data_IF_945853289492
#
_entry.id   IF_945853289492
#
_cell.length_a   1.000
_cell.length_b   1.000
_cell.length_c   1.000
_cell.angle_alpha   90.00
_cell.angle_beta   90.00
_cell.angle_gamma   90.00
#
_symmetry.space_group_name_H-M   'P 1'
#
loop_
_entity.id
_entity.type
_entity.pdbx_description
1 polymer ?
#
# COMPACT_ATOMS: atom_id res chain seq x y z
N UNK A 1 -13.79 -12.75 -2.69
CA UNK A 1 -12.90 -13.51 -1.74
C UNK A 1 -11.32 -11.96 -2.00
N UNK A 2 -11.01 -11.43 -0.90
CA UNK A 2 -9.83 -10.65 -1.29
C UNK A 2 -8.70 -10.91 -1.99
N UNK A 3 -7.92 -10.33 -2.90
CA UNK A 3 -7.07 -11.17 -3.37
C UNK A 3 -5.68 -10.57 -2.65
N UNK A 4 -4.99 -11.06 -2.31
CA UNK A 4 -3.86 -10.74 -1.94
C UNK A 4 -2.58 -11.38 -2.53
N UNK A 5 -1.89 -10.05 -3.26
CA UNK A 5 -0.37 -10.52 -4.18
C UNK A 5 0.61 -9.71 -3.02
N UNK A 6 1.88 -11.31 -3.17
CA UNK A 6 2.94 -10.93 -2.27
C UNK A 6 3.67 -10.17 -3.25
N UNK A 7 4.28 -9.01 -2.43
CA UNK A 7 5.14 -8.05 -3.19
C UNK A 7 6.82 -8.38 -2.91
N UNK A 8 6.66 -8.49 -1.38
CA UNK A 8 7.78 -8.47 -0.58
C UNK A 8 7.43 -9.89 -0.09
N UNK A 9 8.59 -10.25 1.20
CA UNK A 9 8.08 -10.93 2.41
C UNK A 9 7.06 -10.42 3.02
N UNK A 10 6.71 -11.23 3.36
CA UNK A 10 5.22 -10.85 4.59
C UNK A 10 4.69 -9.26 3.98
N UNK A 11 4.57 -8.88 2.52
CA UNK A 11 3.92 -7.22 2.25
C UNK A 11 3.30 -7.79 1.19
N UNK A 12 2.14 -7.51 1.42
CA UNK A 12 1.08 -8.12 0.41
C UNK A 12 0.41 -7.52 -0.17
N UNK A 13 -0.14 -6.74 -1.79
CA UNK A 13 -0.96 -5.50 -1.82
C UNK A 13 -2.20 -6.42 -1.97
N UNK A 14 -3.39 -5.63 -2.23
CA UNK A 14 -4.70 -5.56 -2.20
C UNK A 14 -5.43 -4.66 -3.02
N UNK A 15 -6.33 -4.76 -3.76
CA UNK A 15 -7.17 -3.96 -4.33
C UNK A 15 -8.37 -3.59 -3.25
N UNK A 16 -9.19 -2.44 -4.05
CA UNK A 16 -10.18 -1.71 -2.32
C UNK A 16 -10.64 -3.25 -1.36
N UNK A 17 -10.44 -2.72 -0.12
CA UNK A 17 -10.99 -3.66 0.90
C UNK A 17 -12.35 -3.15 1.26
N UNK A 18 -13.21 -3.86 1.17
CA UNK A 18 -14.52 -3.61 2.12
C UNK A 18 -14.61 -4.55 3.51
N UNK A 19 -15.77 -4.44 4.48
CA UNK A 19 -15.75 -4.95 5.55
C UNK A 19 -15.43 -6.70 5.52
N UNK A 20 -15.93 -7.47 3.96
CA UNK A 20 -15.65 -8.88 3.92
C UNK A 20 -14.27 -9.03 3.67
N UNK A 21 -13.76 -7.97 2.81
CA UNK A 21 -12.08 -8.10 3.09
C UNK A 21 -11.25 -7.71 4.26
N UNK A 22 -12.17 -7.38 4.91
CA UNK A 22 -11.12 -6.88 5.86
C UNK A 22 -11.13 -8.14 6.90
N UNK A 23 -12.39 -8.96 7.37
CA UNK A 23 -12.78 -10.17 7.63
C UNK A 23 -11.51 -10.97 7.14
N UNK A 24 -11.13 -11.28 5.73
CA UNK A 24 -10.66 -11.89 5.61
C UNK A 24 -9.44 -11.93 5.29
N UNK A 25 -8.66 -10.81 5.74
CA UNK A 25 -7.78 -10.44 6.13
C UNK A 25 -7.02 -10.46 7.16
N UNK A 26 -7.76 -10.26 8.61
CA UNK A 26 -7.67 -10.41 9.50
C UNK A 26 -7.48 -12.35 9.52
N UNK A 27 -8.40 -12.82 9.05
CA UNK A 27 -8.58 -14.56 9.06
C UNK A 27 -7.34 -15.08 8.75
N UNK A 28 -6.49 -14.36 7.62
CA UNK A 28 -5.44 -15.26 6.70
C UNK A 28 -4.26 -14.60 8.15
N UNK A 29 -4.61 -14.27 8.90
CA UNK A 29 -2.78 -14.34 10.50
C UNK A 29 -2.05 -12.91 9.92
N UNK A 30 -2.61 -12.06 8.57
CA UNK A 30 -2.73 -10.65 8.62
C UNK A 30 -1.99 -9.78 10.07
N UNK A 31 -1.21 -8.71 10.23
CA UNK A 31 -1.33 -8.08 11.65
C UNK A 31 -1.98 -6.74 11.43
N UNK A 32 -1.28 -6.00 10.55
CA UNK A 32 -0.98 -4.58 9.79
C UNK A 32 -1.85 -4.64 8.27
N UNK A 33 -3.34 -3.62 8.12
CA UNK A 33 -3.67 -3.52 7.03
C UNK A 33 -3.16 -1.56 6.94
N UNK A 34 -2.94 -1.54 5.82
CA UNK A 34 -2.50 0.25 5.34
C UNK A 34 -3.26 0.18 4.27
N UNK A 35 -4.00 1.67 4.61
CA UNK A 35 -4.79 1.84 3.35
C UNK A 35 -4.29 3.33 2.90
N UNK A 36 -3.80 3.56 1.61
CA UNK A 36 -3.31 4.35 1.02
C UNK A 36 -4.26 4.83 -0.42
N UNK A 37 -5.36 4.74 0.37
CA UNK A 37 -6.81 5.41 -0.72
C UNK A 37 -7.26 6.43 0.39
N UNK A 38 -7.41 7.61 -0.74
CA UNK A 38 -7.99 9.06 0.26
C UNK A 38 -9.83 8.29 0.18
N UNK A 39 -10.57 8.99 1.21
CA UNK A 39 -11.26 9.10 1.35
C UNK A 39 -12.26 9.56 0.00
N UNK A 40 -13.86 9.12 -0.13
CA UNK A 40 -14.71 9.84 -0.95
C UNK A 40 -14.30 9.75 -2.75
N UNK A 41 -13.31 8.59 -3.12
CA UNK A 41 -12.89 8.68 -4.60
C UNK A 41 -13.94 8.43 -5.40
N UNK A 42 -15.03 7.71 -4.79
CA UNK A 42 -16.26 7.11 -5.90
C UNK A 42 -17.18 6.92 -4.44
N UNK A 43 -18.18 6.27 -5.36
CA UNK A 43 -19.24 6.58 -4.23
C UNK A 43 -19.44 4.89 -3.71
N UNK A 44 -20.12 4.53 -2.24
CA UNK A 44 -20.00 3.73 -1.76
C UNK A 44 -18.75 3.33 -1.34
N UNK A 45 -17.48 4.08 -1.89
CA UNK A 45 -16.19 3.44 -0.88
C UNK A 45 -16.05 3.49 0.48
N UNK A 46 -15.87 2.00 1.10
CA UNK A 46 -16.09 2.60 2.69
C UNK A 46 -15.31 2.93 3.31
N UNK A 47 -15.43 4.45 3.85
CA UNK A 47 -14.43 4.98 4.49
C UNK A 47 -13.41 4.87 5.52
N UNK A 48 -12.20 5.21 5.75
CA UNK A 48 -11.51 5.06 6.08
C UNK A 48 -11.53 4.89 8.02
N UNK A 49 -12.45 5.73 8.90
CA UNK A 49 -12.68 5.74 9.89
C UNK A 49 -13.63 4.18 10.39
N UNK A 50 -14.69 3.74 9.19
CA UNK A 50 -15.04 2.82 9.32
C UNK A 50 -14.29 1.57 9.50
N UNK A 51 -13.36 1.54 8.30
CA UNK A 51 -12.72 0.28 7.62
C UNK A 51 -11.53 0.34 8.84
N UNK A 52 -11.12 1.33 10.25
CA UNK A 52 -10.33 1.08 11.01
C UNK A 52 -11.29 0.71 12.64
N UNK A 53 -12.17 1.05 12.14
CA UNK A 53 -12.76 0.42 13.70
C UNK A 53 -13.41 -0.70 13.19
N UNK A 54 -13.99 -1.51 11.62
CA UNK A 54 -13.51 -3.03 11.88
C UNK A 54 -12.40 -3.98 11.92
N UNK A 55 -11.40 -2.75 11.52
CA UNK A 55 -9.69 -3.71 11.78
C UNK A 55 -9.46 -3.75 12.71
N UNK A 56 -9.41 -2.38 13.87
CA UNK A 56 -9.34 -3.18 15.03
C UNK A 56 -10.17 -3.78 15.78
N UNK A 57 -10.97 -3.96 15.69
CA UNK A 57 -12.32 -4.89 16.30
C UNK A 57 -11.62 -6.13 16.32
N UNK A 58 -11.22 -6.27 14.82
CA UNK A 58 -10.46 -8.05 14.30
C UNK A 58 -9.18 -8.07 15.27
N UNK A 59 -8.62 -6.78 15.60
CA UNK A 59 -7.06 -7.32 15.98
C UNK A 59 -6.24 -6.60 14.85
N UNK A 60 -6.26 -6.03 13.93
CA UNK A 60 -5.40 -5.68 13.26
C UNK A 60 -4.72 -3.89 13.70
N UNK A 61 -3.98 -3.85 13.06
CA UNK A 61 -3.15 -2.45 13.38
C UNK A 61 -4.07 -1.76 12.15
N UNK A 62 -3.81 -0.78 12.03
CA UNK A 62 -4.69 -0.07 11.09
C UNK A 62 -3.76 1.46 10.42
N UNK A 63 -3.48 1.80 9.66
CA UNK A 63 -2.72 3.09 8.91
C UNK A 63 -2.96 3.35 7.84
N UNK A 64 -3.40 4.61 8.17
CA UNK A 64 -4.05 5.36 7.20
C UNK A 64 -3.00 6.61 6.45
N UNK A 65 -2.52 6.42 5.34
CA UNK A 65 -1.50 7.03 4.62
C UNK A 65 -1.93 7.34 2.91
N UNK A 66 -2.85 8.33 3.16
CA UNK A 66 -3.78 8.35 1.48
C UNK A 66 -3.07 9.07 0.35
N UNK A 67 -2.77 9.10 -0.52
CA UNK A 67 -2.05 9.10 -1.38
C UNK A 67 -2.81 9.16 -2.79
N UNK A 68 -2.58 9.87 -4.04
CA UNK A 68 -2.65 10.39 -5.22
C UNK A 68 -1.81 9.62 -5.80
N UNK A 69 -1.63 8.62 -7.09
CA UNK A 69 -0.47 9.08 -8.00
C UNK A 69 -0.01 10.31 -8.23
N UNK A 70 -0.67 11.75 -8.31
CA UNK A 70 0.18 12.90 -8.85
C UNK A 70 0.71 13.63 -7.95
N UNK A 71 -0.45 13.17 -6.40
CA UNK A 71 0.23 14.08 -4.96
C UNK A 71 1.30 13.48 -4.04
N UNK A 72 1.82 12.12 -4.30
CA UNK A 72 2.69 11.41 -3.73
C UNK A 72 4.18 12.75 -3.53
N UNK A 73 3.96 12.86 -2.18
CA UNK A 73 6.01 13.80 -1.75
C UNK A 73 6.56 13.07 -0.80
N UNK A 74 7.82 13.44 -0.49
CA UNK A 74 8.53 13.02 0.17
C UNK A 74 8.40 12.61 1.67
N UNK A 75 7.21 13.20 2.50
CA UNK A 75 6.96 12.93 3.63
C UNK A 75 6.07 11.53 3.56
N UNK A 76 5.15 11.72 2.37
CA UNK A 76 4.25 10.19 2.20
C UNK A 76 5.16 9.05 2.12
N UNK A 77 5.90 9.02 1.30
CA UNK A 77 7.12 8.04 1.09
C UNK A 77 8.20 7.64 2.66
N UNK A 78 8.27 8.19 3.42
CA UNK A 78 8.84 8.67 4.73
C UNK A 78 7.88 8.08 5.73
N UNK A 79 6.58 8.45 5.58
CA UNK A 79 5.66 7.54 6.90
C UNK A 79 5.33 6.17 6.17
N UNK A 80 4.66 5.90 4.69
CA UNK A 80 4.74 4.50 4.21
C UNK A 80 6.55 3.70 4.75
N UNK A 81 7.74 4.39 5.00
CA UNK A 81 8.49 3.66 5.29
C UNK A 81 8.41 3.16 6.29
N UNK A 82 8.24 4.00 7.76
CA UNK A 82 8.29 3.98 8.86
C UNK A 82 7.35 3.07 9.38
N UNK A 83 5.81 2.72 8.88
CA UNK A 83 4.99 2.48 9.34
C UNK A 83 5.40 0.72 8.41
N UNK A 84 5.88 0.48 7.43
CA UNK A 84 6.43 -0.79 7.30
C UNK A 84 7.58 -1.12 7.94
N UNK A 85 8.21 -0.57 8.36
CA UNK A 85 9.72 -0.82 9.07
C UNK A 85 9.53 -1.47 10.38
N UNK A 86 7.81 -0.62 11.22
CA UNK A 86 7.55 -0.70 12.10
C UNK A 86 6.38 -1.91 12.97
N UNK A 87 5.61 -2.15 11.56
CA UNK A 87 4.44 -2.69 11.35
C UNK A 87 4.52 -4.00 11.64
N UNK A 88 3.41 -4.57 12.81
CA UNK A 88 3.58 -6.12 13.20
C UNK A 88 3.46 -6.90 11.74
N UNK A 89 4.04 -7.91 11.16
CA UNK A 89 4.04 -8.64 10.07
C UNK A 89 2.89 -9.72 10.06
N UNK A 90 2.19 -10.65 9.34
CA UNK A 90 2.13 -10.23 7.59
C UNK A 90 1.30 -8.46 7.43
N UNK A 91 1.76 -7.84 6.27
CA UNK A 91 1.35 -6.60 6.28
C UNK A 91 0.40 -6.54 4.98
N UNK A 92 -0.67 -6.03 5.04
CA UNK A 92 -1.57 -5.73 3.43
C UNK A 92 -1.18 -4.59 3.50
N UNK A 93 -1.18 -4.35 2.10
CA UNK A 93 -1.54 -2.45 1.83
C UNK A 93 -2.45 -2.83 0.88
N UNK A 94 -3.54 -1.73 0.63
CA UNK A 94 -4.64 -1.50 -0.42
C UNK A 94 -4.23 -0.35 -0.58
N UNK A 95 -5.10 -0.02 -1.67
CA UNK A 95 -5.47 1.67 -2.66
C UNK A 95 -6.94 0.82 -3.54
N UNK A 96 -6.91 1.55 -4.90
CA UNK A 96 -7.97 1.05 -5.38
C UNK A 96 -7.81 -0.09 -6.16
N UNK A 97 -6.73 -0.65 -6.87
CA UNK A 97 -6.67 -1.57 -7.82
C UNK A 97 -4.73 -2.24 -6.50
N UNK A 98 -4.69 -1.86 -6.18
CA UNK A 98 -2.72 -2.00 -4.78
C UNK A 98 -1.36 -1.82 -5.95
N UNK A 99 -2.01 -0.99 -7.28
CA UNK A 99 -0.77 -0.62 -7.91
C UNK A 99 -0.16 0.93 -7.39
N UNK A 100 -1.20 1.69 -6.94
CA UNK A 100 -0.88 3.05 -5.95
C UNK A 100 0.27 2.59 -4.66
N UNK A 101 -0.05 1.55 -3.85
CA UNK A 101 0.27 1.20 -2.81
C UNK A 101 1.85 0.23 -3.09
N UNK A 102 1.80 -0.53 -4.15
CA UNK A 102 3.00 -0.85 -4.97
C UNK A 102 3.72 -0.05 -5.14
N UNK A 103 3.24 1.21 -5.83
CA UNK A 103 4.13 2.31 -6.78
C UNK A 103 4.89 3.03 -4.96
N UNK A 104 4.11 3.39 -4.44
CA UNK A 104 4.83 4.17 -2.90
C UNK A 104 5.28 3.15 -2.36
N UNK A 105 5.70 1.66 -1.82
CA UNK A 105 6.46 1.08 -1.37
C UNK A 105 7.53 1.31 -1.76
N UNK A 106 7.36 1.07 -3.97
CA UNK A 106 8.90 1.12 -4.37
C UNK A 106 9.49 1.95 -4.56
N UNK A 107 8.76 3.47 -4.47
CA UNK A 107 9.79 4.49 -4.54
C UNK A 107 10.33 4.41 -3.34
N UNK A 108 10.26 3.85 -2.17
CA UNK A 108 10.43 4.28 -0.41
C UNK A 108 12.09 3.33 -0.91
N UNK A 109 11.87 1.95 -1.72
CA UNK A 109 12.70 0.91 -1.73
C UNK A 109 14.31 1.70 -2.84
N UNK A 110 13.57 2.52 -3.69
CA UNK A 110 15.11 2.88 -4.49
C UNK A 110 15.10 3.96 -3.58
N UNK A 111 14.63 4.92 -3.02
CA UNK A 111 15.29 6.18 -2.10
C UNK A 111 16.06 5.60 -1.00
N UNK A 112 15.58 4.36 -0.54
CA UNK A 112 16.87 3.92 0.79
C UNK A 112 18.13 3.37 -0.19
N UNK A 113 18.54 2.70 -1.36
CA UNK A 113 18.94 2.49 -1.47
C UNK A 113 18.58 0.74 -1.63
N UNK A 114 17.68 0.08 -1.53
CA UNK A 114 17.41 -1.40 -1.40
C UNK A 114 16.70 -1.66 -2.75
N UNK A 115 17.03 -1.04 -3.67
CA UNK A 115 16.32 -1.38 -4.85
C UNK A 115 16.43 -0.56 -6.11
N UNK A 116 16.23 -1.56 -6.93
CA UNK A 116 16.89 -0.68 -8.59
C UNK A 116 15.70 -0.56 -8.88
N UNK A 117 14.74 0.92 -9.57
CA UNK A 117 13.57 1.30 -10.37
C UNK A 117 13.47 0.18 -11.34
N UNK A 118 14.04 -0.12 -12.29
CA UNK A 118 13.92 -0.76 -13.27
C UNK A 118 13.45 -2.02 -13.03
N UNK A 119 14.17 -2.95 -12.28
CA UNK A 119 14.15 -4.20 -11.40
C UNK A 119 12.60 -4.07 -10.96
N UNK A 120 12.13 -3.30 -10.33
CA UNK A 120 11.00 -3.16 -9.09
C UNK A 120 9.84 -3.16 -10.51
N UNK A 121 10.28 -2.10 -11.64
CA UNK A 121 9.15 -2.21 -12.09
C UNK A 121 8.33 -3.48 -13.07
N UNK A 122 9.94 -4.17 -13.03
CA UNK A 122 9.49 -5.81 -14.02
C UNK A 122 9.22 -6.23 -13.22
N UNK A 123 9.49 -6.65 -11.72
CA UNK A 123 8.72 -7.35 -10.62
C UNK A 123 7.15 -7.17 -10.76
N UNK A 124 6.77 -5.78 -10.59
CA UNK A 124 5.52 -5.38 -10.11
C UNK A 124 4.47 -5.82 -11.52
N UNK A 125 5.00 -5.40 -12.69
CA UNK A 125 4.47 -6.13 -13.42
C UNK A 125 3.88 -7.44 -13.91
N UNK A 126 5.13 -8.06 -13.59
CA UNK A 126 5.01 -9.89 -13.32
C UNK A 126 3.50 -10.53 -11.98
N UNK A 127 3.86 -9.29 -11.30
CA UNK A 127 2.62 -9.49 -10.23
C UNK A 127 1.24 -8.74 -10.65
N UNK A 128 1.02 -8.12 -11.96
CA UNK A 128 0.07 -7.41 -12.08
C UNK A 128 0.25 -5.88 -12.01
N UNK A 129 0.79 -4.80 -10.99
CA UNK A 129 0.76 -4.15 -11.14
C UNK A 129 1.86 -3.00 -11.81
N UNK A 130 1.67 -2.43 -12.69
CA UNK A 130 1.83 -1.54 -13.84
C UNK A 130 2.77 0.08 -12.92
N UNK A 131 3.90 -0.19 -12.59
CA UNK A 131 4.45 1.16 -12.14
C UNK A 131 5.30 1.95 -12.79
N UNK A 132 5.38 2.12 -14.03
CA UNK A 132 6.13 2.64 -15.17
C UNK A 132 6.61 3.61 -14.82
N UNK A 133 5.64 4.26 -14.09
CA UNK A 133 6.14 6.21 -13.71
C UNK A 133 7.16 5.72 -12.51
N UNK A 134 7.50 4.82 -12.00
CA UNK A 134 8.61 4.90 -10.63
C UNK A 134 9.46 5.31 -11.11
N UNK A 135 10.06 5.68 -12.25
CA UNK A 135 11.38 6.03 -12.22
C UNK A 135 11.59 8.34 -12.16
N UNK A 136 10.45 8.09 -12.85
CA UNK A 136 9.95 9.54 -13.19
C UNK A 136 9.50 9.74 -11.50
N UNK A 137 8.62 8.85 -10.68
CA UNK A 137 8.45 9.77 -9.77
C UNK A 137 9.49 9.86 -8.72
N UNK A 138 10.65 8.93 -8.50
CA UNK A 138 11.72 8.87 -7.35
C UNK A 138 12.52 10.00 -8.15
N UNK A 139 12.81 10.36 -9.63
CA UNK A 139 13.61 11.79 -9.85
C UNK A 139 13.03 12.95 -9.43
N UNK A 140 11.83 13.07 -9.28
CA UNK A 140 10.73 14.28 -8.64
C UNK A 140 11.04 14.36 -7.47
N UNK A 141 11.22 13.13 -6.84
CA UNK A 141 11.36 13.45 -5.36
C UNK A 141 12.76 13.64 -4.69
N UNK A 142 13.39 13.41 -5.84
CA UNK A 142 14.88 13.65 -5.64
C UNK A 142 15.00 15.26 -5.48
N UNK A 143 14.51 15.53 -6.56
CA UNK A 143 14.21 17.12 -6.59
C UNK A 143 13.75 17.91 -5.86
N UNK A 144 12.54 17.35 -5.07
CA UNK A 144 12.14 17.99 -3.80
C UNK A 144 12.43 18.00 -2.39
#
# INVERSE_FOLDING_TARGET
MAKLTEIAPDLYAAAQVDRAAIVEIAASGAKTLINNRPDGEEPGQLPAEQARAEAERLGLTYIHIPVTASSIAPGDVEAMQQALDSASKPVVMHCRSGTRSTLLWAAGEVLAGRGDAGTLVAEAADKGFQIASLPDLVARLRQG
#
